data_IF_123235815337
#
_entry.id   IF_123235815337
#
_cell.length_a   1.000
_cell.length_b   1.000
_cell.length_c   1.000
_cell.angle_alpha   90.00
_cell.angle_beta   90.00
_cell.angle_gamma   90.00
#
_symmetry.space_group_name_H-M   'P 1'
#
loop_
_entity.id
_entity.type
_entity.pdbx_description
1 polymer ?
#
# COMPACT_ATOMS: atom_id res chain seq x y z
N UNK A 1 -12.99 -1.48 13.38
CA UNK A 1 -13.18 -2.00 12.62
C UNK A 1 -12.18 -3.31 11.94
N UNK A 2 -12.97 -4.04 11.33
CA UNK A 2 -11.77 -5.28 10.92
C UNK A 2 -12.38 -4.82 9.06
N UNK A 3 -11.07 -4.93 8.55
CA UNK A 3 -11.10 -4.56 6.90
C UNK A 3 -10.61 -5.62 6.43
N UNK A 4 -10.69 -7.07 7.04
CA UNK A 4 -10.02 -8.29 6.05
C UNK A 4 -11.26 -8.35 5.12
N UNK A 5 -12.69 -8.11 4.96
CA UNK A 5 -13.65 -7.82 3.88
C UNK A 5 -12.71 -7.25 2.68
N UNK A 6 -12.22 -6.36 2.84
CA UNK A 6 -12.24 -5.37 2.09
C UNK A 6 -11.49 -6.09 0.94
N UNK A 7 -10.05 -7.17 1.10
CA UNK A 7 -9.12 -7.81 0.57
C UNK A 7 -10.11 -7.90 -0.30
N UNK A 8 -9.67 -8.07 -1.92
CA UNK A 8 -10.05 -8.39 -3.21
C UNK A 8 -11.19 -7.51 -3.72
N UNK A 9 -11.23 -6.45 -3.27
CA UNK A 9 -11.81 -5.21 -3.55
C UNK A 9 -11.29 -4.45 -4.21
N UNK A 10 -11.92 -3.22 -5.56
CA UNK A 10 -11.63 -2.44 -5.76
C UNK A 10 -11.44 -0.69 -5.72
N UNK A 11 -10.22 -0.34 -5.41
CA UNK A 11 -10.19 0.81 -4.39
C UNK A 11 -10.74 1.54 -5.37
N UNK A 12 -10.85 2.60 -5.32
CA UNK A 12 -11.28 4.18 -6.19
C UNK A 12 -11.05 5.12 -5.06
N UNK A 13 -10.58 6.50 -5.80
CA UNK A 13 -10.61 7.90 -4.88
C UNK A 13 -12.24 8.65 -4.72
N UNK A 14 -12.21 9.72 -4.20
CA UNK A 14 -13.03 10.49 -3.98
C UNK A 14 -14.04 10.76 -5.45
N UNK A 15 -13.34 10.55 -6.40
CA UNK A 15 -13.94 11.05 -7.86
C UNK A 15 -14.27 10.00 -8.67
N UNK A 16 -14.79 9.21 -7.66
CA UNK A 16 -15.07 7.34 -8.51
C UNK A 16 -13.74 6.86 -9.11
N UNK A 17 -12.38 7.17 -9.79
CA UNK A 17 -11.70 7.04 -10.49
C UNK A 17 -10.93 5.80 -9.74
N UNK A 18 -10.75 4.77 -10.70
CA UNK A 18 -9.92 3.43 -10.07
C UNK A 18 -8.33 3.46 -9.67
N UNK A 19 -8.63 3.19 -8.44
CA UNK A 19 -7.14 3.35 -7.80
C UNK A 19 -6.47 2.04 -8.23
N UNK A 20 -7.03 0.74 -8.18
CA UNK A 20 -6.19 -0.35 -7.94
C UNK A 20 -7.22 -1.73 -7.13
N UNK A 21 -7.07 -2.80 -6.89
CA UNK A 21 -7.35 -3.70 -6.22
C UNK A 21 -6.34 -4.03 -4.95
N UNK A 22 -7.77 -3.79 -4.44
CA UNK A 22 -6.61 -3.99 -2.40
C UNK A 22 -6.30 -5.49 -2.25
N UNK A 23 -5.06 -5.65 -2.38
CA UNK A 23 -4.74 -7.07 -2.58
C UNK A 23 -4.11 -7.64 -1.03
N UNK A 24 -3.94 -6.46 0.07
CA UNK A 24 -3.90 -7.06 1.27
C UNK A 24 -3.53 -6.04 2.27
N UNK A 25 -3.35 -6.06 3.95
CA UNK A 25 -4.27 -4.96 4.61
C UNK A 25 -2.69 -5.08 6.06
N UNK A 26 -1.93 -4.12 6.06
CA UNK A 26 -0.50 -4.44 6.65
C UNK A 26 -0.64 -3.30 7.95
N UNK A 27 -0.03 -3.26 9.30
CA UNK A 27 0.02 -2.05 9.88
C UNK A 27 1.57 -1.28 9.70
N UNK A 28 1.41 -0.21 9.65
CA UNK A 28 2.44 0.86 9.35
C UNK A 28 2.28 2.11 10.12
N UNK A 29 3.42 2.48 10.46
CA UNK A 29 3.14 4.00 10.82
C UNK A 29 2.52 4.92 10.32
N UNK A 30 1.54 5.70 10.71
CA UNK A 30 0.78 6.46 9.73
C UNK A 30 1.62 7.30 8.55
N UNK A 31 2.60 7.74 9.11
CA UNK A 31 3.73 8.35 8.20
C UNK A 31 4.78 7.35 8.02
N UNK A 32 4.13 6.42 7.65
CA UNK A 32 5.34 5.21 6.89
C UNK A 32 6.21 5.65 5.78
N UNK A 33 5.74 7.43 5.09
CA UNK A 33 6.22 7.93 4.51
C UNK A 33 7.74 9.17 4.43
N UNK A 34 7.45 9.21 6.03
CA UNK A 34 8.43 10.30 7.02
C UNK A 34 9.45 9.58 7.39
N UNK A 35 10.91 9.77 6.97
CA UNK A 35 12.02 9.10 7.41
C UNK A 35 12.05 9.23 9.47
N UNK A 36 12.10 8.32 9.89
CA UNK A 36 12.43 7.69 11.42
C UNK A 36 11.89 9.05 12.19
N UNK A 37 11.91 10.70 12.13
CA UNK A 37 11.77 11.74 13.23
C UNK A 37 10.10 12.04 13.50
N UNK A 38 9.51 11.12 12.80
CA UNK A 38 7.96 11.67 12.83
C UNK A 38 7.74 10.52 14.49
N UNK A 39 7.30 11.04 15.25
CA UNK A 39 7.50 10.98 16.56
C UNK A 39 5.83 10.51 17.05
N UNK A 40 5.19 9.47 15.86
CA UNK A 40 3.94 9.02 15.83
C UNK A 40 4.17 7.56 15.79
N UNK A 41 4.56 6.75 16.73
CA UNK A 41 5.16 5.70 16.49
C UNK A 41 3.12 4.20 16.86
N UNK A 42 2.12 4.70 16.50
CA UNK A 42 0.75 4.56 16.23
C UNK A 42 0.64 3.81 14.87
N UNK A 43 0.91 2.32 14.83
CA UNK A 43 0.67 1.46 13.70
C UNK A 43 -0.45 1.30 13.33
N UNK A 44 -1.01 1.60 11.99
CA UNK A 44 -2.71 2.02 11.41
C UNK A 44 -2.45 1.37 10.44
N UNK A 45 -3.52 0.39 10.11
CA UNK A 45 -4.14 -0.01 9.39
C UNK A 45 -3.97 0.00 8.09
N UNK A 46 -3.07 -0.22 7.11
CA UNK A 46 -2.89 0.49 5.72
C UNK A 46 -3.69 -0.88 4.50
N UNK A 47 -4.59 -0.10 3.31
CA UNK A 47 -4.51 -1.34 2.15
C UNK A 47 -3.27 -1.17 1.33
N UNK A 48 -2.99 -2.22 1.11
CA UNK A 48 -1.73 -2.19 0.17
C UNK A 48 -2.94 -2.51 -1.41
N UNK A 49 -2.66 -1.69 -1.84
CA UNK A 49 -3.00 -1.79 -3.24
C UNK A 49 -2.84 -2.11 -4.56
N UNK A 50 -2.55 -2.68 -5.37
CA UNK A 50 -1.95 -3.39 -6.50
C UNK A 50 -2.57 -2.70 -7.66
N UNK A 51 -1.86 -1.34 -8.36
CA UNK A 51 -2.16 -1.10 -9.80
C UNK A 51 -1.63 -2.02 -10.85
N UNK A 52 -2.18 -2.22 -11.56
CA UNK A 52 -1.70 -2.80 -13.10
C UNK A 52 -1.66 -2.04 -14.04
N UNK A 53 -0.59 -1.38 -14.43
CA UNK A 53 0.53 -0.51 -15.38
C UNK A 53 0.43 -1.31 -16.65
N UNK A 54 -0.36 -1.23 -18.12
CA UNK A 54 -0.28 -1.85 -18.89
C UNK A 54 1.23 -0.92 -19.81
N UNK A 55 1.75 0.22 -19.75
CA UNK A 55 3.17 0.41 -20.17
C UNK A 55 3.95 0.90 -19.09
N UNK A 56 4.24 0.28 -17.83
CA UNK A 56 4.41 0.44 -17.10
C UNK A 56 4.85 -0.69 -16.39
N UNK A 57 5.63 -0.84 -15.01
CA UNK A 57 6.03 -1.65 -14.40
C UNK A 57 4.79 -1.83 -13.35
N UNK A 58 3.67 -2.60 -13.07
CA UNK A 58 3.47 -3.06 -11.62
C UNK A 58 3.52 -2.48 -10.14
N UNK A 59 2.94 -1.95 -9.88
CA UNK A 59 2.92 -0.82 -8.60
C UNK A 59 1.89 -1.41 -7.08
N UNK A 60 2.45 -1.29 -6.39
CA UNK A 60 2.10 -1.36 -4.99
C UNK A 60 2.31 -0.36 -4.23
N UNK A 61 0.96 0.26 -3.38
CA UNK A 61 1.05 1.05 -2.97
C UNK A 61 0.86 1.03 -1.35
N UNK A 62 0.90 1.32 -0.26
CA UNK A 62 0.35 0.77 1.14
C UNK A 62 -1.03 3.02 1.26
N UNK A 63 -1.90 2.78 1.61
CA UNK A 63 -2.74 3.93 1.64
C UNK A 63 -3.36 3.12 3.03
N UNK A 64 -3.97 4.52 3.52
CA UNK A 64 -4.44 4.57 5.54
C UNK A 64 -6.09 3.91 5.23
N UNK A 65 -6.00 2.89 5.71
CA UNK A 65 -7.41 2.12 5.91
C UNK A 65 -8.18 3.15 6.67
N UNK A 66 -8.01 4.25 7.30
CA UNK A 66 -8.96 5.00 8.02
C UNK A 66 -9.45 5.98 7.11
N UNK A 67 -8.59 6.37 5.80
CA UNK A 67 -9.31 7.15 4.69
C UNK A 67 -10.31 6.22 3.80
N UNK A 68 -11.05 5.27 4.45
CA UNK A 68 -12.25 4.83 3.88
C UNK A 68 -13.26 6.05 3.91
N UNK A 69 -14.37 6.22 2.85
CA UNK A 69 -15.54 6.88 2.74
C UNK A 69 -16.69 6.37 2.64
N UNK A 70 -16.61 5.74 1.89
CA UNK A 70 -17.44 4.44 1.36
C UNK A 70 -17.39 3.23 1.43
N UNK A 71 -18.23 2.39 1.21
CA UNK A 71 -18.11 0.80 1.10
C UNK A 71 -19.28 0.52 0.23
N UNK A 72 -19.54 -0.10 -1.36
CA UNK A 72 -20.51 -0.79 -2.08
C UNK A 72 -19.86 -1.87 -2.95
N UNK A 73 -21.03 -2.93 -2.95
CA UNK A 73 -20.38 -4.17 -3.27
C UNK A 73 -18.84 -4.65 -3.43
N UNK A 74 -18.44 -4.77 -4.60
CA UNK A 74 -17.05 -4.53 -4.92
C UNK A 74 -16.11 -3.24 -5.06
N UNK A 75 -16.44 -2.06 -4.63
CA UNK A 75 -15.68 -1.07 -4.78
C UNK A 75 -15.74 -0.18 -2.66
N UNK A 76 -14.54 0.52 -3.12
CA UNK A 76 -14.11 1.05 -1.80
C UNK A 76 -13.80 2.42 -2.00
N UNK A 77 -14.08 3.26 -1.35
CA UNK A 77 -13.74 4.59 -2.22
C UNK A 77 -13.07 5.03 -1.15
N UNK A 78 -11.75 5.63 -0.81
CA UNK A 78 -10.98 6.09 -0.28
C UNK A 78 -11.38 7.91 -0.26
N UNK A 79 -10.37 8.57 0.64
CA UNK A 79 -10.49 10.04 0.88
C UNK A 79 -8.49 9.96 0.52
N UNK A 80 -8.55 10.16 -0.82
CA UNK A 80 -6.95 10.10 -1.22
C UNK A 80 -7.40 10.39 -3.02
N UNK A 81 -6.67 11.36 -3.36
CA UNK A 81 -6.76 11.83 -4.74
C UNK A 81 -6.21 10.78 -5.60
N UNK A 82 -6.34 10.67 -6.42
CA UNK A 82 -5.70 10.14 -7.50
C UNK A 82 -4.01 10.21 -8.16
N UNK A 83 -4.04 11.66 -7.90
CA UNK A 83 -2.61 12.06 -7.66
C UNK A 83 -1.80 12.24 -6.67
N UNK A 84 -2.51 12.08 -5.56
CA UNK A 84 -2.11 11.64 -4.13
C UNK A 84 -1.24 10.23 -4.19
N UNK A 85 -2.21 9.17 -4.71
CA UNK A 85 -1.87 8.05 -4.71
C UNK A 85 -0.88 7.29 -5.80
N UNK A 86 -0.40 8.36 -6.96
CA UNK A 86 0.30 7.91 -7.88
C UNK A 86 1.85 8.62 -7.18
N UNK A 87 1.73 9.69 -6.56
CA UNK A 87 3.24 9.84 -5.71
C UNK A 87 2.91 9.14 -4.47
N UNK A 88 1.96 8.23 -4.30
CA UNK A 88 2.67 7.68 -2.90
C UNK A 88 2.95 5.79 -4.03
N UNK A 89 2.34 5.75 -4.85
CA UNK A 89 3.44 4.91 -5.65
C UNK A 89 4.43 5.11 -5.83
N UNK A 90 5.30 6.38 -6.10
CA UNK A 90 6.68 6.75 -6.90
C UNK A 90 7.44 7.01 -5.17
N UNK A 91 6.89 7.20 -4.28
CA UNK A 91 7.42 7.04 -2.99
C UNK A 91 7.94 5.80 -2.81
N UNK A 92 7.12 4.61 -2.22
CA UNK A 92 7.02 3.60 -2.42
C UNK A 92 8.15 2.94 -3.13
N UNK A 93 8.29 3.22 -4.59
CA UNK A 93 9.51 2.56 -5.37
C UNK A 93 10.76 3.18 -4.88
N UNK A 94 10.50 4.30 -4.45
CA UNK A 94 11.77 5.41 -4.32
C UNK A 94 12.71 4.33 -3.27
N UNK A 95 11.37 4.07 -1.93
CA UNK A 95 11.97 3.31 -0.75
C UNK A 95 12.53 2.15 -0.91
N UNK A 96 11.72 1.34 -2.02
CA UNK A 96 12.24 -0.27 -2.49
C UNK A 96 13.58 0.27 -3.31
N UNK A 97 14.16 1.06 -3.90
CA UNK A 97 15.27 1.55 -4.58
C UNK A 97 16.32 2.11 -3.86
N UNK A 98 15.97 2.82 -2.73
CA UNK A 98 17.11 3.45 -2.13
C UNK A 98 17.41 2.07 -1.23
N UNK A 99 16.25 1.59 -0.21
CA UNK A 99 16.50 0.20 0.18
C UNK A 99 17.66 -1.15 -0.43
N UNK A 100 17.50 -1.23 -1.72
CA UNK A 100 18.30 -1.93 -2.56
C UNK A 100 20.11 -1.78 -2.27
N UNK A 101 20.29 -0.41 -2.16
CA UNK A 101 21.83 0.04 -2.55
C UNK A 101 22.05 0.10 -0.69
N UNK A 102 21.60 -0.38 -0.08
CA UNK A 102 22.20 -1.32 1.54
C UNK A 102 21.91 -2.57 1.80
N UNK A 103 23.40 -3.36 1.87
CA UNK A 103 23.53 -4.43 2.24
C UNK A 103 22.95 -5.39 3.46
N UNK A 104 23.09 -4.35 4.48
CA UNK A 104 23.13 -4.83 5.57
C UNK A 104 21.19 -4.63 6.55
N UNK A 105 20.38 -3.45 5.91
CA UNK A 105 19.48 -3.64 6.19
C UNK A 105 18.17 -4.64 5.18
N UNK A 106 18.47 -4.93 4.46
CA UNK A 106 17.94 -5.74 3.03
C UNK A 106 17.57 -7.07 3.53
N UNK A 107 18.25 -7.49 4.93
CA UNK A 107 17.91 -8.84 5.09
C UNK A 107 16.55 -8.93 6.32
N UNK A 108 16.35 -7.68 7.08
CA UNK A 108 15.55 -7.67 8.41
C UNK A 108 14.03 -7.42 7.61
N UNK A 109 14.33 -6.66 6.26
CA UNK A 109 12.82 -6.15 5.49
C UNK A 109 12.46 -7.14 4.20
N UNK A 110 13.79 -7.81 3.60
CA UNK A 110 13.70 -9.09 2.79
C UNK A 110 12.59 -9.97 2.91
N UNK A 111 12.83 -10.63 4.64
CA UNK A 111 12.13 -11.16 5.73
C UNK A 111 10.54 -11.16 5.43
N UNK A 112 10.53 -9.56 5.65
CA UNK A 112 8.83 -9.42 5.62
C UNK A 112 8.04 -9.24 4.70
N UNK A 113 9.25 -8.70 3.59
CA UNK A 113 8.15 -8.44 2.17
C UNK A 113 8.96 -8.85 1.03
N UNK A 114 9.45 -9.73 1.32
CA UNK A 114 9.83 -10.65 0.22
C UNK A 114 9.46 -11.92 0.42
N UNK A 115 9.27 -12.66 1.89
CA UNK A 115 8.66 -14.08 1.82
C UNK A 115 7.46 -13.63 1.86
N UNK A 116 6.64 -12.65 2.25
CA UNK A 116 5.04 -12.13 1.75
C UNK A 116 4.91 -12.16 0.45
N UNK A 117 5.90 -11.54 -0.48
CA UNK A 117 5.35 -11.90 -2.05
C UNK A 117 5.38 -13.23 -2.44
N UNK A 118 6.68 -13.93 -1.83
CA UNK A 118 6.89 -15.62 -2.47
C UNK A 118 5.94 -17.10 -2.14
N UNK A 119 5.85 -16.37 -0.62
CA UNK A 119 5.09 -17.85 -0.16
C UNK A 119 3.63 -17.66 -0.72
N UNK A 120 3.14 -16.91 -1.32
CA UNK A 120 1.99 -16.33 -1.75
C UNK A 120 1.58 -17.01 -3.57
N UNK A 121 3.01 -16.92 -4.03
CA UNK A 121 2.79 -17.66 -5.60
C UNK A 121 3.24 -18.82 -5.39
N UNK A 122 2.97 -20.30 -4.29
CA UNK A 122 3.28 -20.95 -3.96
C UNK A 122 2.23 -22.08 -3.50
N UNK A 123 0.99 -21.20 -3.34
CA UNK A 123 0.02 -22.20 -3.25
C UNK A 123 -1.22 -21.57 -4.25
#
# INVERSE_FOLDING_TARGET
MKFSHLVGKVAADQSSQKLGKIIDIVKLPRDWHVKKDSRDDRLVEHFVIFKHQILKKDATAPVDAGKVIKEDGNFVWLDISKEEFDESIKKAGKIMKDLKRDPREDEKWKVRWGDFMWEKHRR
#
